data_IF_997678307739
#
_entry.id   IF_997678307739
#
_cell.length_a   1.000
_cell.length_b   1.000
_cell.length_c   1.000
_cell.angle_alpha   90.00
_cell.angle_beta   90.00
_cell.angle_gamma   90.00
#
_symmetry.space_group_name_H-M   'P 1'
#
loop_
_entity.id
_entity.type
_entity.pdbx_description
1 polymer ?
#
# COMPACT_ATOMS: atom_id res chain seq x y z
N UNK A 1 -1.67 -6.28 33.73
CA UNK A 1 -1.34 -4.94 34.18
C UNK A 1 0.45 -5.22 34.09
N UNK A 2 0.15 -4.80 32.70
CA UNK A 2 1.94 -4.89 31.66
C UNK A 2 2.36 -3.39 31.76
N UNK A 3 3.36 -3.41 32.70
CA UNK A 3 4.10 -1.95 32.87
C UNK A 3 4.82 -1.77 31.50
N UNK A 4 4.38 -0.45 30.83
CA UNK A 4 4.74 0.34 29.69
C UNK A 4 6.08 0.65 30.41
N UNK A 5 7.22 -0.02 30.02
CA UNK A 5 8.92 0.92 30.40
C UNK A 5 9.00 2.27 29.51
N UNK A 6 8.61 3.12 30.28
CA UNK A 6 8.92 4.66 30.38
C UNK A 6 10.24 4.55 30.35
N UNK A 7 10.84 4.88 28.39
CA UNK A 7 12.38 5.00 28.56
C UNK A 7 12.86 4.51 27.18
N UNK A 8 12.22 3.37 26.24
CA UNK A 8 12.75 2.86 25.47
C UNK A 8 12.24 3.72 23.81
N UNK A 9 12.87 3.00 22.49
CA UNK A 9 12.76 3.72 21.72
C UNK A 9 11.03 3.63 21.39
N UNK A 10 10.46 4.67 20.30
CA UNK A 10 9.05 4.27 20.33
C UNK A 10 9.48 3.47 18.80
N UNK A 11 8.42 2.66 19.19
CA UNK A 11 8.50 1.23 18.33
C UNK A 11 7.04 1.61 17.32
N UNK A 12 7.38 1.01 16.35
CA UNK A 12 6.20 1.64 14.76
C UNK A 12 5.92 -0.14 14.53
N UNK A 13 5.07 -0.82 14.38
CA UNK A 13 4.59 -1.61 13.77
C UNK A 13 3.96 -1.54 11.93
N UNK A 14 3.99 -1.73 11.25
CA UNK A 14 3.36 -1.99 9.70
C UNK A 14 3.08 -3.05 9.42
N UNK A 15 1.66 -3.81 9.67
CA UNK A 15 1.18 -5.08 9.07
C UNK A 15 0.58 -4.52 7.45
N UNK A 16 1.14 -5.05 6.67
CA UNK A 16 0.21 -5.55 5.10
C UNK A 16 -0.20 -6.66 5.46
N UNK A 17 -1.69 -6.48 5.15
CA UNK A 17 -2.28 -8.02 4.57
C UNK A 17 -2.76 -7.91 3.40
N UNK A 18 -1.86 -9.42 2.84
CA UNK A 18 -2.20 -9.93 1.34
C UNK A 18 -2.68 -10.29 1.70
N UNK A 19 -3.21 -10.91 0.18
CA UNK A 19 -4.00 -12.06 -0.20
C UNK A 19 -3.31 -13.59 -0.58
N UNK A 20 -1.80 -13.32 -0.53
CA UNK A 20 -1.16 -14.67 -0.42
C UNK A 20 -0.56 -14.63 0.90
N UNK A 21 0.02 -13.72 1.66
CA UNK A 21 0.71 -13.40 2.81
C UNK A 21 0.62 -12.49 3.74
N UNK A 22 0.62 -11.90 4.99
CA UNK A 22 0.71 -11.27 6.09
C UNK A 22 1.81 -11.21 6.23
N UNK A 23 2.39 -9.75 6.17
CA UNK A 23 3.90 -9.17 6.82
C UNK A 23 3.37 -8.33 7.98
N UNK A 24 4.39 -8.52 8.99
CA UNK A 24 4.81 -7.35 9.96
C UNK A 24 5.78 -6.85 10.07
N UNK A 25 6.51 -5.69 9.69
CA UNK A 25 7.88 -5.41 10.39
C UNK A 25 7.85 -4.15 11.36
N UNK A 26 8.31 -4.09 12.01
CA UNK A 26 8.62 -3.39 13.64
C UNK A 26 9.97 -2.73 13.25
N UNK A 27 10.08 -1.51 13.41
CA UNK A 27 11.05 -0.14 13.48
C UNK A 27 10.74 0.82 13.95
N UNK A 28 11.53 1.56 14.31
CA UNK A 28 11.72 2.57 15.14
C UNK A 28 12.60 3.97 14.74
N UNK A 29 12.42 5.01 14.64
CA UNK A 29 12.73 6.56 14.10
C UNK A 29 14.15 6.48 14.84
N UNK A 30 15.53 6.59 14.06
CA UNK A 30 16.41 6.78 14.63
C UNK A 30 16.84 8.87 14.30
N UNK A 31 16.46 9.26 15.67
CA UNK A 31 16.06 10.65 15.87
C UNK A 31 17.53 11.47 15.60
N UNK A 32 18.70 10.89 15.57
CA UNK A 32 20.02 11.39 15.32
C UNK A 32 20.13 11.43 14.10
N UNK A 33 19.85 10.41 12.82
CA UNK A 33 19.86 10.19 11.88
C UNK A 33 18.68 10.72 11.11
N UNK A 34 17.96 10.89 11.12
CA UNK A 34 16.20 11.82 10.96
C UNK A 34 15.88 10.11 9.58
N UNK A 35 16.06 8.67 9.82
CA UNK A 35 15.64 8.08 8.88
C UNK A 35 14.58 6.81 9.79
N UNK A 36 13.79 6.46 9.14
CA UNK A 36 13.49 5.06 10.19
C UNK A 36 13.88 3.94 9.57
N UNK A 37 14.22 3.36 10.96
CA UNK A 37 15.14 2.11 11.07
C UNK A 37 14.37 0.78 11.74
N UNK A 38 14.31 -0.52 10.25
CA UNK A 38 13.89 -1.27 10.69
C UNK A 38 14.35 -2.19 11.46
N UNK A 39 13.95 -2.94 12.72
CA UNK A 39 14.53 -3.43 13.36
C UNK A 39 14.48 -5.11 13.34
N UNK A 40 13.20 -5.23 12.58
CA UNK A 40 13.45 -6.53 12.37
C UNK A 40 11.29 -7.05 11.79
N UNK A 41 10.86 -7.91 11.29
CA UNK A 41 9.71 -8.25 10.79
C UNK A 41 9.76 -10.29 10.70
N UNK A 42 8.23 -10.26 10.22
CA UNK A 42 7.88 -11.72 9.76
C UNK A 42 6.90 -11.72 8.51
N UNK A 43 7.53 -12.45 7.80
CA UNK A 43 5.77 -12.71 6.71
C UNK A 43 5.60 -13.81 6.69
N UNK A 44 4.30 -14.17 6.63
CA UNK A 44 3.63 -15.73 6.56
C UNK A 44 2.39 -15.95 5.99
N UNK A 45 2.55 -16.96 5.52
CA UNK A 45 1.18 -17.22 4.36
C UNK A 45 -0.06 -17.57 4.70
N UNK A 46 -1.13 -16.63 3.97
CA UNK A 46 -2.30 -16.15 4.38
C UNK A 46 -3.39 -16.46 3.25
N UNK A 47 -4.31 -17.20 3.56
CA UNK A 47 -5.24 -17.95 2.59
C UNK A 47 -7.03 -17.60 2.94
N UNK A 48 -6.54 -16.27 4.22
CA UNK A 48 -8.03 -15.91 4.62
C UNK A 48 -8.95 -14.38 4.18
N UNK A 49 -8.11 -14.17 2.80
CA UNK A 49 -8.17 -13.30 1.94
C UNK A 49 -7.87 -13.54 0.17
N UNK A 50 -9.22 -12.48 -0.50
CA UNK A 50 -9.10 -12.57 -2.19
C UNK A 50 -9.35 -11.76 -2.81
N UNK A 51 -8.21 -10.92 -3.21
CA UNK A 51 -7.96 -9.54 -3.78
C UNK A 51 -8.30 -8.76 -2.96
N UNK A 52 -7.38 -9.09 -1.81
CA UNK A 52 -7.52 -7.91 -0.65
C UNK A 52 -9.16 -7.64 0.26
N UNK A 53 -9.76 -8.92 -0.25
CA UNK A 53 -10.93 -8.85 0.52
C UNK A 53 -11.09 -10.23 1.66
N UNK A 54 -11.19 -9.61 3.03
CA UNK A 54 -11.48 -10.95 3.96
C UNK A 54 -12.52 -12.15 3.15
N UNK A 55 -12.28 -13.68 3.17
CA UNK A 55 -12.80 -14.20 3.33
C UNK A 55 -13.25 -15.59 3.91
N UNK A 56 -12.33 -15.32 4.88
CA UNK A 56 -12.20 -16.32 6.44
C UNK A 56 -11.56 -15.34 7.06
N UNK A 57 -12.02 -14.88 8.22
CA UNK A 57 -12.25 -13.54 9.35
C UNK A 57 -11.02 -14.59 10.30
N UNK A 58 -11.13 -15.63 10.69
CA UNK A 58 -10.87 -16.63 11.93
C UNK A 58 -9.01 -16.97 11.17
N UNK A 59 -8.82 -17.01 9.65
CA UNK A 59 -8.09 -17.73 8.72
C UNK A 59 -6.81 -16.08 8.75
N UNK A 60 -7.26 -15.46 8.59
CA UNK A 60 -6.53 -14.19 8.21
C UNK A 60 -6.18 -13.86 9.86
N UNK A 61 -6.96 -13.15 10.61
CA UNK A 61 -6.51 -13.03 12.30
C UNK A 61 -5.52 -13.89 12.93
N UNK A 62 -5.54 -15.61 12.51
CA UNK A 62 -4.39 -16.28 12.61
C UNK A 62 -3.55 -16.31 12.12
N UNK A 63 -3.40 -15.50 10.53
CA UNK A 63 -2.03 -15.30 9.79
C UNK A 63 -1.36 -14.06 10.67
N UNK A 64 -2.36 -13.05 10.86
CA UNK A 64 -2.15 -11.33 11.51
C UNK A 64 -1.23 -11.74 12.80
N UNK A 65 -2.10 -12.51 14.02
CA UNK A 65 -1.30 -13.02 14.56
C UNK A 65 0.07 -13.43 14.89
N UNK A 66 0.00 -14.01 13.92
CA UNK A 66 1.56 -15.11 13.78
C UNK A 66 2.72 -13.93 13.25
N UNK A 67 2.19 -13.27 12.35
CA UNK A 67 3.27 -12.01 11.83
C UNK A 67 3.33 -11.38 12.59
N UNK A 68 2.44 -10.88 13.69
CA UNK A 68 2.90 -9.86 14.92
C UNK A 68 4.10 -10.54 15.63
N UNK A 69 3.58 -11.99 16.38
CA UNK A 69 4.04 -12.30 17.23
C UNK A 69 5.47 -13.07 16.77
N UNK A 70 5.71 -13.31 15.56
CA UNK A 70 6.94 -13.36 15.15
C UNK A 70 8.15 -12.12 14.83
N UNK A 71 7.02 -11.49 14.66
CA UNK A 71 7.78 -9.96 14.65
C UNK A 71 8.49 -9.72 15.37
N UNK A 72 7.49 -9.68 16.55
CA UNK A 72 7.55 -9.12 18.08
C UNK A 72 8.56 -10.51 18.46
N UNK A 73 8.88 -11.25 18.38
CA UNK A 73 9.61 -12.09 18.74
C UNK A 73 11.30 -11.59 18.26
N UNK A 74 11.33 -11.68 16.58
CA UNK A 74 12.42 -11.09 16.06
C UNK A 74 12.99 -9.97 16.56
N UNK A 75 12.36 -8.94 17.40
CA UNK A 75 12.96 -7.62 17.49
C UNK A 75 13.02 -7.72 19.36
N UNK A 76 12.66 -8.77 19.69
CA UNK A 76 12.51 -9.17 21.57
C UNK A 76 11.84 -8.18 22.11
N UNK A 77 11.09 -7.27 21.41
CA UNK A 77 9.55 -6.11 22.01
C UNK A 77 8.39 -6.52 21.86
N UNK A 78 7.39 -5.99 22.11
CA UNK A 78 6.20 -6.17 22.20
C UNK A 78 5.22 -5.08 21.10
N UNK A 79 4.47 -5.16 20.35
CA UNK A 79 3.69 -4.02 20.18
C UNK A 79 2.17 -4.21 20.87
N UNK A 80 0.93 -3.01 20.69
CA UNK A 80 -0.04 -2.69 20.89
C UNK A 80 -0.78 -2.67 19.97
N UNK A 81 -0.47 -1.98 18.92
CA UNK A 81 -1.18 -1.62 17.52
C UNK A 81 -0.23 -1.50 16.75
N UNK A 82 -1.21 -1.57 15.15
CA UNK A 82 -0.07 -1.43 14.07
C UNK A 82 -1.04 -0.25 13.19
N UNK A 83 -0.06 -0.12 12.13
CA UNK A 83 -0.21 0.60 11.19
C UNK A 83 -0.80 -0.07 9.34
N UNK A 84 -2.02 -0.63 9.33
CA UNK A 84 -2.83 -1.11 8.72
C UNK A 84 -2.65 -1.10 7.33
N UNK A 85 -2.02 -1.75 6.45
CA UNK A 85 -1.55 -1.36 4.99
C UNK A 85 -3.29 -2.19 4.33
N UNK A 86 -4.53 -1.54 3.95
CA UNK A 86 -5.08 -1.73 3.28
C UNK A 86 -5.46 -1.74 1.37
N UNK A 87 -5.82 -2.72 0.78
CA UNK A 87 -5.68 -3.21 -1.19
C UNK A 87 -6.75 -3.45 -1.41
N UNK A 88 -7.01 -3.80 -2.65
CA UNK A 88 -8.01 -4.65 -3.19
C UNK A 88 -9.09 -3.00 -3.95
N UNK A 89 -9.59 -3.79 -5.08
CA UNK A 89 -10.87 -3.22 -5.68
C UNK A 89 -12.06 -2.75 -5.15
N UNK A 90 -12.26 -2.79 -3.74
CA UNK A 90 -13.11 -2.41 -3.16
C UNK A 90 -12.63 -0.85 -2.60
N UNK A 91 -11.76 -0.20 -3.14
CA UNK A 91 -11.15 0.94 -2.52
C UNK A 91 -11.19 1.56 -4.33
N UNK A 92 -11.98 2.76 -4.57
CA UNK A 92 -11.94 3.90 -5.03
C UNK A 92 -11.29 5.10 -5.27
N UNK A 93 -11.20 5.69 -5.99
CA UNK A 93 -10.33 7.11 -5.64
C UNK A 93 -10.96 8.30 -6.83
N UNK A 94 -10.79 9.40 -6.60
CA UNK A 94 -11.38 10.69 -7.46
C UNK A 94 -10.69 11.64 -6.79
N UNK A 95 -10.52 12.85 -7.75
CA UNK A 95 -10.40 14.10 -7.10
C UNK A 95 -11.24 14.85 -7.11
N UNK A 96 -11.08 15.98 -6.17
CA UNK A 96 -12.56 16.83 -5.78
C UNK A 96 -11.69 18.34 -5.50
N UNK A 97 -12.04 19.37 -5.69
CA UNK A 97 -11.74 20.42 -5.43
C UNK A 97 -12.73 21.07 -4.28
N UNK A 98 -11.73 21.75 -2.59
CA UNK A 98 -12.70 22.37 -2.22
C UNK A 98 -11.90 23.96 -1.61
N UNK A 99 -12.99 24.78 -1.73
CA UNK A 99 -12.55 26.08 -1.70
C UNK A 99 -13.38 27.23 -0.47
N UNK A 100 -12.91 27.99 0.61
CA UNK A 100 -12.71 28.54 1.54
C UNK A 100 -12.25 29.96 1.23
N UNK A 101 -13.12 31.05 1.78
CA UNK A 101 -13.34 32.31 1.65
C UNK A 101 -12.67 32.79 3.37
N UNK A 102 -11.41 33.30 3.35
CA UNK A 102 -10.75 34.06 4.39
C UNK A 102 -11.43 35.67 4.49
N UNK A 103 -12.00 35.63 6.14
CA UNK A 103 -13.15 36.48 5.55
C UNK A 103 -12.07 37.87 6.71
N UNK A 104 -11.51 37.44 7.19
CA UNK A 104 -10.34 38.25 7.81
C UNK A 104 -9.69 39.22 7.47
N UNK A 105 -9.37 40.74 8.08
CA UNK A 105 -8.86 41.99 7.24
C UNK A 105 -7.99 41.60 7.10
N UNK A 106 -6.80 41.13 7.79
CA UNK A 106 -5.16 40.82 7.45
C UNK A 106 -5.14 39.98 6.20
N UNK A 107 -6.17 38.87 5.98
CA UNK A 107 -6.23 37.74 4.62
C UNK A 107 -5.52 36.85 4.70
N UNK A 108 -4.57 36.50 6.48
CA UNK A 108 -3.28 35.89 6.76
C UNK A 108 -4.25 34.75 6.62
N UNK A 109 -3.30 33.54 5.77
CA UNK A 109 -3.68 31.63 5.58
C UNK A 109 -3.17 31.47 6.94
N UNK A 110 -4.33 31.02 7.96
CA UNK A 110 -3.72 30.07 9.20
C UNK A 110 -3.86 28.66 8.49
N UNK A 111 -2.77 28.09 9.52
CA UNK A 111 -3.32 26.40 9.68
C UNK A 111 -5.10 26.08 9.98
N UNK A 112 -5.80 26.94 10.46
CA UNK A 112 -7.27 26.66 10.66
C UNK A 112 -7.61 26.45 9.17
N UNK A 113 -7.41 27.54 8.57
CA UNK A 113 -8.23 27.72 7.46
C UNK A 113 -7.73 26.83 6.14
N UNK A 114 -6.27 26.19 6.29
CA UNK A 114 -5.97 24.83 5.58
C UNK A 114 -6.55 23.63 6.05
N UNK A 115 -7.04 23.58 7.22
CA UNK A 115 -8.26 22.20 7.64
C UNK A 115 -9.52 22.41 7.14
N UNK A 116 -9.83 23.98 6.94
CA UNK A 116 -11.56 23.97 6.81
C UNK A 116 -11.44 23.78 5.40
N UNK A 117 -10.02 24.64 4.05
CA UNK A 117 -10.54 24.34 2.88
C UNK A 117 -10.66 22.86 2.42
N UNK A 118 -9.64 22.17 3.23
CA UNK A 118 -9.45 20.61 3.50
C UNK A 118 -11.23 19.82 3.55
N UNK A 119 -11.56 20.47 4.95
CA UNK A 119 -12.95 19.89 5.47
C UNK A 119 -13.85 20.36 3.97
N UNK A 120 -14.05 21.30 3.24
CA UNK A 120 -14.67 21.40 2.34
C UNK A 120 -14.38 20.60 0.85
N UNK A 121 -13.56 20.06 0.79
CA UNK A 121 -13.07 19.41 -0.14
C UNK A 121 -13.66 18.22 -0.36
N UNK A 122 -13.32 17.85 1.24
CA UNK A 122 -13.99 16.17 1.90
C UNK A 122 -15.79 16.07 2.13
N UNK A 123 -16.10 17.53 1.93
CA UNK A 123 -18.00 17.51 1.91
C UNK A 123 -18.52 16.90 0.59
N UNK A 124 -18.15 15.88 0.06
CA UNK A 124 -19.19 14.71 -0.95
C UNK A 124 -20.00 14.05 -0.34
N UNK A 125 -21.45 14.11 -1.46
CA UNK A 125 -22.42 12.96 -1.24
C UNK A 125 -21.41 11.47 -1.42
N UNK A 126 -21.53 10.37 -0.75
CA UNK A 126 -20.86 9.13 -0.76
C UNK A 126 -22.66 8.54 -0.75
N UNK A 127 -22.22 7.85 -1.47
CA UNK A 127 -23.08 5.99 -1.43
C UNK A 127 -23.13 5.16 0.10
N UNK A 128 -24.05 5.13 0.80
CA UNK A 128 -24.40 4.75 2.63
C UNK A 128 -23.07 3.79 2.82
N UNK A 129 -22.93 2.55 1.71
CA UNK A 129 -22.05 1.28 2.12
C UNK A 129 -20.30 2.15 1.42
N UNK A 130 -20.22 3.07 1.28
CA UNK A 130 -18.70 3.83 1.16
C UNK A 130 -18.12 5.22 2.53
N UNK A 131 -16.77 4.68 2.70
CA UNK A 131 -16.42 5.94 3.76
C UNK A 131 -15.28 6.21 3.22
N UNK A 132 -14.63 7.82 3.46
CA UNK A 132 -13.73 8.06 3.03
C UNK A 132 -12.50 7.50 3.94
N UNK A 133 -11.30 7.21 2.99
CA UNK A 133 -10.43 6.26 3.55
C UNK A 133 -9.02 7.72 3.75
N UNK A 134 -8.91 8.13 2.41
CA UNK A 134 -7.83 9.21 2.72
C UNK A 134 -8.34 10.46 1.87
N UNK A 135 -7.86 11.79 2.40
CA UNK A 135 -8.15 12.55 1.79
C UNK A 135 -6.46 13.51 1.53
N UNK A 136 -5.61 13.31 0.64
CA UNK A 136 -4.68 13.62 0.05
C UNK A 136 -4.30 15.37 -0.73
N UNK A 137 -4.06 16.20 -0.04
CA UNK A 137 -3.92 17.19 -1.06
C UNK A 137 -2.83 17.67 -1.99
N UNK A 138 -3.23 18.09 -3.20
CA UNK A 138 -2.28 17.69 -4.85
C UNK A 138 -1.92 19.31 -4.25
N UNK A 139 -2.57 20.47 -4.06
CA UNK A 139 -2.26 21.91 -3.85
C UNK A 139 -2.87 22.67 -3.92
N UNK A 140 -2.61 23.88 -3.36
CA UNK A 140 -3.44 25.00 -2.93
C UNK A 140 -3.40 25.48 -4.28
N UNK A 141 -4.24 26.44 -4.34
CA UNK A 141 -4.46 27.94 -4.92
C UNK A 141 -5.31 29.03 -4.31
N UNK A 142 -4.06 30.26 -4.49
CA UNK A 142 -4.81 31.42 -3.77
C UNK A 142 -5.31 32.57 -5.05
N UNK A 143 -6.61 32.55 -4.54
CA UNK A 143 -7.12 33.81 -5.49
C UNK A 143 -7.16 33.10 -7.06
N UNK A 144 -5.98 33.04 -7.52
CA UNK A 144 -5.77 33.19 -9.27
C UNK A 144 -4.37 32.59 -9.36
N UNK A 145 -3.47 32.42 -7.91
CA UNK A 145 -2.22 32.11 -7.84
C UNK A 145 -2.66 29.79 -8.05
N UNK A 146 -2.11 29.51 -8.80
CA UNK A 146 -2.11 27.49 -9.00
C UNK A 146 -0.97 27.19 -8.16
N UNK A 147 -0.52 26.24 -7.47
CA UNK A 147 0.75 25.11 -7.37
C UNK A 147 1.41 25.77 -6.05
N UNK A 148 0.06 26.14 -5.30
CA UNK A 148 1.08 26.55 -4.09
C UNK A 148 1.13 25.83 -3.15
N UNK A 149 2.48 25.11 -2.53
CA UNK A 149 2.41 23.97 -2.10
C UNK A 149 2.22 23.82 -0.17
N UNK A 150 2.79 25.16 0.30
CA UNK A 150 2.63 25.51 1.78
C UNK A 150 1.81 26.99 1.98
N UNK A 151 0.49 27.37 1.73
CA UNK A 151 -0.09 28.83 1.76
C UNK A 151 -0.42 29.27 3.37
N UNK A 152 0.18 28.36 4.21
CA UNK A 152 0.10 29.25 5.80
C UNK A 152 0.73 30.32 5.77
N UNK A 153 0.34 31.48 6.27
CA UNK A 153 1.70 32.70 6.11
C UNK A 153 1.30 33.85 4.97
N UNK A 154 0.56 33.38 3.68
CA UNK A 154 0.65 34.10 2.77
C UNK A 154 -0.67 34.75 2.93
N UNK A 155 -1.06 35.56 2.38
CA UNK A 155 -2.63 36.56 1.60
C UNK A 155 -3.43 36.30 0.90
N UNK A 156 -4.85 35.86 0.76
CA UNK A 156 -5.89 35.73 0.20
C UNK A 156 -6.58 35.90 0.54
N UNK A 157 -7.91 36.06 -0.33
CA UNK A 157 -9.15 36.31 -0.41
C UNK A 157 -10.02 34.88 -0.16
N UNK A 158 -9.40 34.05 -1.56
CA UNK A 158 -9.61 32.67 -1.29
C UNK A 158 -8.82 31.69 -1.65
N UNK A 159 -8.96 30.45 -0.65
CA UNK A 159 -7.99 29.67 -0.35
C UNK A 159 -8.93 28.11 -1.04
N UNK A 160 -8.31 27.54 -1.94
CA UNK A 160 -8.91 26.53 -3.29
C UNK A 160 -7.64 25.60 -2.78
N UNK A 161 -7.81 24.45 -2.68
CA UNK A 161 -7.11 23.03 -2.41
C UNK A 161 -8.22 22.11 -3.55
N UNK A 162 -6.84 21.23 -4.51
CA UNK A 162 -7.15 20.24 -4.84
C UNK A 162 -6.84 19.11 -4.40
N UNK A 163 -7.19 17.74 -4.08
CA UNK A 163 -7.26 16.66 -3.72
C UNK A 163 -7.79 15.68 -4.00
N UNK A 164 -7.05 14.78 -3.77
CA UNK A 164 -6.93 13.08 -4.24
C UNK A 164 -8.10 12.15 -3.03
N UNK A 165 -9.13 11.59 -3.56
CA UNK A 165 -9.93 11.77 -2.73
C UNK A 165 -9.72 9.65 -2.58
N UNK A 166 -9.92 8.78 -1.35
CA UNK A 166 -9.60 7.25 -1.63
C UNK A 166 -10.87 7.00 -0.65
N UNK A 167 -11.88 6.43 -1.26
CA UNK A 167 -12.50 5.54 -0.92
C UNK A 167 -12.83 4.06 -0.57
N UNK A 168 -13.65 3.41 0.45
CA UNK A 168 -13.25 2.24 0.81
C UNK A 168 -15.16 1.83 1.04
N UNK A 169 -15.05 0.58 0.42
CA UNK A 169 -16.25 -0.16 0.96
C UNK A 169 -16.17 -0.20 2.26
N UNK A 170 -17.39 0.66 3.16
CA UNK A 170 -17.22 0.16 4.90
C UNK A 170 -17.19 -1.11 5.41
N UNK A 171 -18.32 -2.10 4.70
CA UNK A 171 -18.33 -3.32 4.82
C UNK A 171 -16.91 -3.87 4.68
N UNK A 172 -15.83 -4.11 3.75
CA UNK A 172 -14.77 -4.52 3.80
C UNK A 172 -13.49 -4.06 4.41
N UNK A 173 -13.86 -2.85 4.89
CA UNK A 173 -13.15 -1.96 5.75
C UNK A 173 -13.25 -2.59 7.11
N UNK A 174 -14.26 -2.78 7.60
CA UNK A 174 -14.67 -2.66 8.66
C UNK A 174 -14.27 -4.53 9.17
N UNK A 175 -14.56 -5.32 8.13
CA UNK A 175 -14.24 -6.46 8.47
C UNK A 175 -12.22 -6.78 8.60
N UNK A 176 -11.81 -6.13 7.62
CA UNK A 176 -10.42 -6.12 7.68
C UNK A 176 -9.82 -5.47 9.18
N UNK A 177 -10.71 -4.17 9.73
CA UNK A 177 -10.03 -3.67 10.95
C UNK A 177 -10.75 -4.52 12.16
N UNK A 178 -11.66 -5.56 12.19
CA UNK A 178 -12.28 -6.50 12.84
C UNK A 178 -11.23 -7.43 12.70
N UNK A 179 -10.86 -8.63 11.86
CA UNK A 179 -9.49 -9.13 11.74
C UNK A 179 -8.11 -8.87 12.61
N UNK A 180 -7.76 -7.79 12.32
CA UNK A 180 -6.42 -7.62 13.23
C UNK A 180 -7.07 -7.47 14.89
N UNK A 181 -8.65 -6.45 15.32
CA UNK A 181 -9.01 -6.55 16.23
C UNK A 181 -8.80 -8.06 16.97
N UNK A 182 -9.40 -8.92 16.06
CA UNK A 182 -9.67 -10.45 16.60
C UNK A 182 -8.26 -11.42 16.76
N UNK A 183 -7.18 -11.04 15.71
CA UNK A 183 -5.52 -11.09 16.25
C UNK A 183 -5.06 -10.57 17.50
N UNK A 184 -5.77 -9.46 18.31
CA UNK A 184 -5.13 -9.27 19.58
C UNK A 184 -4.79 -7.66 19.22
N UNK A 185 -4.72 -7.41 18.53
CA UNK A 185 -4.04 -5.57 18.00
C UNK A 185 -5.15 -4.75 17.67
N UNK A 186 -4.76 -3.17 18.23
CA UNK A 186 -5.10 -1.91 17.83
C UNK A 186 -4.89 -1.32 16.41
N UNK A 187 -5.73 -1.09 15.65
CA UNK A 187 -5.31 -0.47 14.68
C UNK A 187 -5.37 0.99 14.66
N UNK A 188 -4.32 1.43 14.38
CA UNK A 188 -3.36 2.71 14.75
C UNK A 188 -4.58 3.83 13.51
N UNK A 189 -3.91 3.21 12.18
CA UNK A 189 -5.16 3.76 11.24
C UNK A 189 -4.86 2.45 9.92
N UNK A 190 -5.92 2.71 9.09
CA UNK A 190 -5.95 1.70 7.91
C UNK A 190 -5.46 2.89 6.93
N UNK A 191 -4.70 2.10 6.29
CA UNK A 191 -3.42 3.33 5.32
C UNK A 191 -3.93 2.34 4.16
N UNK A 192 -4.37 3.08 2.78
CA UNK A 192 -3.97 2.74 1.27
C UNK A 192 -2.21 2.53 1.02
N UNK A 193 -2.45 1.06 0.72
CA UNK A 193 -0.71 0.30 0.75
C UNK A 193 -0.36 1.01 -0.52
N UNK A 194 -0.62 1.47 -1.09
CA UNK A 194 0.25 2.16 -2.72
C UNK A 194 0.51 3.77 -2.61
N UNK A 195 -0.13 4.40 -0.70
CA UNK A 195 0.28 5.75 -0.59
C UNK A 195 1.60 5.17 0.77
N UNK A 196 1.43 4.35 1.40
CA UNK A 196 2.28 3.98 1.87
C UNK A 196 3.80 3.30 0.97
N UNK A 197 3.65 2.76 -0.16
CA UNK A 197 4.74 2.21 -0.82
C UNK A 197 5.24 3.46 -1.43
N UNK A 198 4.36 4.59 -1.89
CA UNK A 198 4.31 5.65 -2.70
C UNK A 198 5.48 6.26 -1.68
N UNK A 199 5.77 6.77 -0.58
CA UNK A 199 6.53 7.63 0.22
C UNK A 199 7.97 6.62 0.22
N UNK A 200 7.94 5.31 0.38
CA UNK A 200 9.43 4.57 0.30
C UNK A 200 9.71 4.44 -0.90
N UNK A 201 9.42 4.09 -2.25
CA UNK A 201 9.75 4.14 -3.52
C UNK A 201 9.93 5.18 -4.76
N UNK A 202 9.10 6.30 -4.29
CA UNK A 202 9.13 7.55 -5.08
C UNK A 202 9.58 8.36 -4.84
N UNK A 203 10.78 9.01 -5.36
CA UNK A 203 11.40 9.79 -5.05
C UNK A 203 10.90 11.43 -5.09
N UNK A 204 11.37 12.30 -4.65
CA UNK A 204 10.52 13.82 -4.68
C UNK A 204 10.75 14.22 -6.36
N UNK A 205 11.73 13.82 -6.92
CA UNK A 205 12.02 14.35 -8.41
C UNK A 205 11.31 13.39 -9.33
N UNK A 206 10.90 12.17 -9.19
CA UNK A 206 10.09 11.44 -9.68
C UNK A 206 8.37 11.76 -9.72
N UNK A 207 8.03 12.67 -8.44
CA UNK A 207 7.14 13.03 -7.73
C UNK A 207 6.63 14.36 -8.65
N UNK A 208 7.98 15.15 -8.75
CA UNK A 208 7.29 16.36 -9.42
C UNK A 208 7.53 16.06 -11.18
N UNK A 209 8.06 15.50 -11.57
CA UNK A 209 8.49 15.37 -13.24
C UNK A 209 7.19 14.17 -13.53
N UNK A 210 6.72 13.80 -13.08
CA UNK A 210 5.51 12.76 -13.60
C UNK A 210 6.45 11.11 -13.06
N UNK A 211 5.76 10.07 -12.96
CA UNK A 211 6.01 8.66 -12.79
C UNK A 211 4.94 8.12 -12.83
N UNK A 212 4.58 6.50 -12.81
CA UNK A 212 3.67 5.62 -12.44
C UNK A 212 4.31 4.79 -11.12
N UNK A 213 3.67 4.70 -10.24
CA UNK A 213 3.72 3.21 -9.26
C UNK A 213 3.23 2.47 -9.66
N UNK A 214 3.04 0.93 -9.82
CA UNK A 214 2.60 -0.28 -9.78
C UNK A 214 3.45 -1.41 -8.58
N UNK A 215 2.42 -1.53 -8.34
CA UNK A 215 2.49 -2.53 -6.81
C UNK A 215 1.48 -4.10 -7.66
N UNK A 216 2.52 -4.71 -8.38
CA UNK A 216 2.28 -6.00 -8.89
C UNK A 216 2.12 -7.34 -7.76
N UNK A 217 0.67 -7.26 -6.98
CA UNK A 217 0.44 -7.88 -5.91
C UNK A 217 0.30 -9.43 -6.83
N UNK A 218 0.00 -10.66 -5.77
CA UNK A 218 -0.96 -11.93 -6.65
C UNK A 218 -2.16 -11.51 -6.82
N UNK A 219 -2.87 -11.36 -6.48
CA UNK A 219 -4.70 -10.67 -6.97
C UNK A 219 -5.20 -9.53 -7.78
N UNK A 220 -4.00 -8.86 -6.66
CA UNK A 220 -4.19 -7.13 -7.26
C UNK A 220 -3.60 -6.54 -8.14
N UNK A 221 -3.73 -5.16 -8.46
CA UNK A 221 -2.74 -4.12 -8.91
C UNK A 221 -3.07 -2.96 -8.76
N UNK A 222 -2.31 -2.41 -7.43
CA UNK A 222 -2.58 -1.19 -7.52
C UNK A 222 -1.55 -0.22 -8.19
N UNK A 223 -2.40 1.14 -8.94
CA UNK A 223 -1.86 1.77 -9.61
C UNK A 223 -1.41 2.96 -8.71
N UNK A 224 -0.95 3.94 -9.24
CA UNK A 224 -0.52 5.34 -8.61
C UNK A 224 0.01 6.11 -9.42
N UNK A 225 -0.25 7.26 -10.47
CA UNK A 225 0.06 8.64 -11.23
C UNK A 225 0.82 9.33 -10.11
N UNK A 226 2.00 9.90 -10.25
CA UNK A 226 2.52 11.28 -9.47
C UNK A 226 2.75 12.44 -10.49
N UNK A 227 2.64 13.27 -10.44
CA UNK A 227 3.16 14.84 -11.10
C UNK A 227 2.90 15.77 -10.29
N UNK A 228 3.53 16.70 -10.20
CA UNK A 228 3.75 18.05 -9.71
C UNK A 228 3.81 17.74 -8.56
N UNK A 229 4.71 17.23 -7.42
CA UNK A 229 4.65 16.78 -6.01
C UNK A 229 3.73 15.48 -5.93
N UNK A 230 2.85 15.30 -6.47
CA UNK A 230 1.61 14.75 -5.58
C UNK A 230 1.08 13.95 -6.20
N UNK A 231 0.06 12.87 -5.51
CA UNK A 231 -0.89 11.97 -6.82
C UNK A 231 -1.89 12.72 -7.01
N UNK A 232 -1.92 12.10 -8.46
CA UNK A 232 -3.08 13.12 -9.42
C UNK A 232 -4.01 11.68 -9.76
N UNK A 233 -3.79 10.16 -9.78
CA UNK A 233 -4.48 9.04 -9.99
C UNK A 233 -4.18 7.95 -9.27
N UNK A 234 -5.19 7.27 -8.61
CA UNK A 234 -4.80 5.76 -8.01
C UNK A 234 -6.11 4.68 -8.69
N UNK A 235 -5.63 3.69 -9.14
CA UNK A 235 -6.68 2.68 -9.01
C UNK A 235 -6.18 1.32 -8.37
N UNK A 236 -6.71 0.23 -8.53
CA UNK A 236 -7.13 -1.24 -7.94
C UNK A 236 -7.78 -1.71 -9.17
N UNK A 237 -6.76 -2.70 -9.78
CA UNK A 237 -7.20 -3.50 -10.38
C UNK A 237 -7.36 -4.90 -10.22
N UNK A 238 -8.63 -5.83 -10.32
CA UNK A 238 -8.64 -7.32 -9.95
C UNK A 238 -7.77 -8.61 -10.60
N UNK A 239 -6.56 -8.10 -10.98
CA UNK A 239 -5.36 -9.10 -11.71
C UNK A 239 -4.40 -8.99 -11.05
N UNK A 240 -3.16 -9.68 -11.12
CA UNK A 240 -1.95 -9.81 -10.23
C UNK A 240 -1.31 -11.34 -10.74
N UNK A 241 -0.28 -11.57 -10.29
CA UNK A 241 0.89 -12.24 -10.38
C UNK A 241 0.36 -14.25 -10.15
N UNK A 242 -0.85 -14.00 -9.41
CA UNK A 242 -1.80 -15.34 -9.19
C UNK A 242 -2.32 -15.97 -10.43
N UNK A 243 -2.75 -14.99 -11.46
CA UNK A 243 -3.08 -15.56 -12.68
C UNK A 243 -2.23 -16.52 -13.26
N UNK A 244 -0.91 -15.62 -13.34
CA UNK A 244 -0.03 -16.90 -14.59
C UNK A 244 0.21 -18.08 -13.50
N UNK A 245 0.37 -18.42 -12.37
CA UNK A 245 0.17 -19.62 -11.64
C UNK A 245 -0.90 -20.39 -11.96
N UNK A 246 -2.02 -19.65 -12.31
CA UNK A 246 -3.06 -20.62 -12.61
C UNK A 246 -2.92 -21.30 -14.53
N UNK A 247 -2.54 -20.15 -15.01
CA UNK A 247 -2.61 -20.70 -16.48
C UNK A 247 -1.36 -21.72 -16.35
N UNK A 248 -0.10 -21.33 -15.55
CA UNK A 248 0.65 -22.48 -15.57
C UNK A 248 0.07 -24.05 -14.72
N UNK A 249 -0.39 -23.66 -13.82
CA UNK A 249 -1.11 -24.80 -13.61
C UNK A 249 -2.14 -25.62 -14.57
N UNK A 250 -2.75 -25.31 -14.63
CA UNK A 250 -3.98 -25.28 -15.99
C UNK A 250 -3.05 -25.76 -17.62
N UNK A 251 -2.09 -24.95 -17.61
CA UNK A 251 -1.49 -25.41 -19.31
C UNK A 251 -0.30 -26.65 -19.16
N UNK A 252 0.24 -27.02 -17.56
CA UNK A 252 1.11 -28.13 -17.18
C UNK A 252 0.92 -28.94 -16.43
N UNK A 253 -0.92 -28.62 -15.98
CA UNK A 253 -1.39 -30.11 -14.90
C UNK A 253 -1.04 -30.81 -14.33
N UNK A 254 -0.45 -29.37 -13.39
CA UNK A 254 0.06 -29.35 -12.66
C UNK A 254 -0.98 -28.88 -10.64
N UNK A 255 -0.05 -29.26 -10.14
CA UNK A 255 -0.81 -28.39 -8.62
C UNK A 255 -0.55 -27.09 -8.56
N UNK A 256 -1.06 -25.71 -8.12
CA UNK A 256 -1.22 -24.56 -7.86
C UNK A 256 0.09 -24.41 -7.08
N UNK A 257 0.30 -25.06 -5.90
CA UNK A 257 1.64 -25.04 -5.54
C UNK A 257 2.85 -25.19 -6.06
N UNK A 258 2.53 -26.48 -6.77
CA UNK A 258 4.21 -26.85 -7.83
C UNK A 258 4.36 -25.46 -8.88
N UNK A 259 2.93 -25.40 -9.62
CA UNK A 259 2.86 -24.27 -10.52
C UNK A 259 3.76 -22.97 -10.00
N UNK A 260 3.26 -22.60 -8.64
CA UNK A 260 3.75 -21.44 -7.89
C UNK A 260 5.36 -21.78 -7.32
N UNK A 261 5.69 -22.80 -7.83
CA UNK A 261 7.25 -23.00 -6.84
C UNK A 261 8.27 -22.76 -8.88
N UNK A 262 7.34 -23.28 -9.58
CA UNK A 262 8.67 -23.50 -10.58
C UNK A 262 8.13 -21.75 -11.38
N UNK A 263 7.32 -21.21 -11.17
CA UNK A 263 7.16 -19.71 -11.66
C UNK A 263 8.29 -18.77 -10.95
N UNK A 264 8.27 -19.19 -9.64
CA UNK A 264 9.38 -18.31 -9.06
C UNK A 264 10.68 -18.31 -9.12
N UNK A 265 10.92 -19.88 -9.09
CA UNK A 265 12.35 -20.40 -9.25
C UNK A 265 12.93 -20.10 -10.41
N UNK A 266 11.81 -20.87 -12.05
CA UNK A 266 11.96 -20.62 -13.17
C UNK A 266 11.53 -19.51 -14.24
N UNK A 267 10.27 -18.90 -13.66
CA UNK A 267 9.43 -17.93 -14.36
C UNK A 267 10.39 -16.80 -15.44
N UNK A 268 9.64 -17.12 -17.02
CA UNK A 268 10.63 -15.49 -17.80
C UNK A 268 9.79 -14.70 -18.34
N UNK A 269 9.41 -13.83 -17.64
CA UNK A 269 7.75 -12.64 -18.28
C UNK A 269 8.67 -12.12 -19.92
N UNK A 270 10.03 -12.37 -20.12
CA UNK A 270 10.50 -11.58 -21.54
C UNK A 270 11.23 -12.71 -22.41
N UNK A 271 11.44 -12.28 -24.12
CA UNK A 271 11.58 -13.10 -24.20
C UNK A 271 13.41 -13.55 -24.86
N UNK A 272 13.34 -12.03 -24.50
CA UNK A 272 15.06 -11.56 -24.09
C UNK A 272 16.49 -12.47 -23.59
N UNK A 273 15.13 -13.15 -22.57
CA UNK A 273 16.54 -13.39 -20.93
C UNK A 273 16.01 -15.32 -21.42
N UNK A 274 15.57 -15.58 -22.25
CA UNK A 274 15.72 -17.63 -22.61
C UNK A 274 17.41 -17.39 -22.94
N UNK A 275 17.62 -18.06 -22.09
CA UNK A 275 19.08 -18.46 -22.82
C UNK A 275 18.93 -20.05 -22.28
N UNK A 276 18.98 -20.68 -23.65
CA UNK A 276 18.75 -22.27 -23.86
C UNK A 276 17.17 -22.45 -23.17
N UNK A 277 17.27 -24.10 -23.40
CA UNK A 277 15.84 -24.58 -23.36
C UNK A 277 16.30 -25.85 -22.36
N UNK A 278 15.99 -25.14 -21.09
CA UNK A 278 16.66 -26.44 -19.60
C UNK A 278 15.13 -26.98 -19.60
N UNK A 279 15.60 -28.41 -19.10
CA UNK A 279 14.39 -29.54 -18.36
C UNK A 279 13.78 -29.06 -17.55
N UNK A 280 12.50 -28.03 -16.55
CA UNK A 280 12.34 -28.29 -15.20
C UNK A 280 11.67 -29.81 -14.95
N UNK A 281 11.88 -29.98 -13.78
CA UNK A 281 11.52 -31.30 -13.18
C UNK A 281 10.62 -30.95 -12.21
N UNK A 282 9.14 -31.55 -12.38
CA UNK A 282 8.18 -31.13 -11.37
C UNK A 282 7.15 -32.12 -11.38
N UNK A 283 6.24 -31.81 -11.01
CA UNK A 283 4.87 -33.51 -10.34
C UNK A 283 3.57 -33.19 -11.02
N UNK A 284 3.13 -33.86 -11.47
CA UNK A 284 1.50 -33.64 -12.18
C UNK A 284 0.55 -33.48 -10.50
N UNK A 285 -0.75 -33.08 -10.87
CA UNK A 285 -2.01 -32.59 -10.31
C UNK A 285 -1.90 -34.13 -9.07
N UNK A 286 -1.62 -34.77 -9.32
CA UNK A 286 -1.64 -36.13 -8.40
C UNK A 286 -0.40 -36.28 -7.27
N UNK A 287 0.61 -35.35 -7.46
CA UNK A 287 2.19 -34.83 -6.70
C UNK A 287 2.74 -35.92 -6.74
N UNK A 288 2.61 -37.38 -7.46
CA UNK A 288 3.45 -38.62 -8.06
C UNK A 288 4.19 -38.33 -9.21
N UNK A 289 3.55 -38.06 -10.60
CA UNK A 289 3.07 -38.28 -11.81
C UNK A 289 5.04 -36.94 -12.35
N UNK A 290 5.60 -37.71 -12.24
CA UNK A 290 6.66 -36.79 -12.99
C UNK A 290 6.79 -36.17 -14.18
N UNK A 291 6.73 -35.00 -14.35
CA UNK A 291 6.93 -34.28 -15.27
C UNK A 291 8.14 -33.43 -15.80
N UNK A 292 8.37 -33.40 -17.09
CA UNK A 292 9.54 -32.70 -17.66
C UNK A 292 9.09 -31.56 -18.66
N UNK A 293 9.60 -30.04 -18.17
CA UNK A 293 8.72 -28.91 -18.70
C UNK A 293 10.18 -28.31 -19.58
N UNK A 294 10.18 -27.97 -20.88
CA UNK A 294 11.20 -27.12 -21.35
C UNK A 294 10.95 -25.39 -20.97
N UNK A 295 11.87 -24.75 -20.33
CA UNK A 295 11.75 -23.25 -19.62
C UNK A 295 10.82 -22.49 -20.86
N UNK A 296 11.33 -23.07 -22.46
CA UNK A 296 10.46 -22.45 -23.37
C UNK A 296 8.84 -22.68 -23.67
N UNK A 297 8.64 -24.26 -23.52
CA UNK A 297 7.08 -24.31 -23.18
C UNK A 297 6.68 -23.38 -21.87
N UNK A 298 7.14 -23.47 -20.64
CA UNK A 298 7.15 -23.03 -19.74
C UNK A 298 6.77 -21.20 -20.05
N UNK A 299 7.56 -20.44 -20.61
CA UNK A 299 7.44 -19.00 -21.05
C UNK A 299 6.69 -18.73 -21.71
N UNK A 300 6.00 -19.88 -23.06
CA UNK A 300 5.09 -19.63 -23.80
C UNK A 300 3.55 -19.80 -23.18
N UNK A 301 3.58 -19.83 -21.82
CA UNK A 301 2.31 -19.56 -20.71
C UNK A 301 1.96 -18.79 -20.73
N UNK A 302 3.34 -18.36 -19.53
CA UNK A 302 3.72 -17.28 -19.15
C UNK A 302 3.77 -15.75 -19.73
N UNK A 303 4.36 -15.62 -21.29
CA UNK A 303 4.20 -14.05 -22.04
C UNK A 303 2.82 -13.88 -22.15
N UNK A 304 1.89 -14.53 -22.73
CA UNK A 304 0.38 -14.25 -22.99
C UNK A 304 0.01 -13.61 -21.63
N UNK A 305 0.24 -14.28 -20.36
CA UNK A 305 -0.66 -13.37 -19.39
C UNK A 305 -0.25 -12.08 -18.75
N UNK A 306 1.32 -12.00 -18.69
CA UNK A 306 1.96 -11.34 -18.60
C UNK A 306 1.98 -9.69 -19.92
N UNK A 307 2.13 -10.26 -21.22
CA UNK A 307 1.48 -9.22 -22.01
C UNK A 307 -0.35 -8.68 -21.69
N UNK A 308 -1.40 -9.60 -21.16
CA UNK A 308 -2.47 -8.86 -20.89
C UNK A 308 -2.39 -7.75 -19.33
N UNK A 309 -1.71 -8.71 -18.75
CA UNK A 309 -1.19 -7.93 -17.60
C UNK A 309 -0.59 -6.44 -17.90
N UNK A 310 0.01 -6.03 -18.19
CA UNK A 310 0.61 -4.40 -18.66
C UNK A 310 -0.07 -4.03 -20.12
N UNK A 311 -0.65 -4.46 -20.73
CA UNK A 311 -1.89 -4.28 -21.53
C UNK A 311 -3.29 -3.33 -20.30
N UNK A 312 -3.52 -4.51 -19.58
CA UNK A 312 -4.34 -3.77 -18.68
C UNK A 312 -3.99 -2.26 -18.05
N UNK A 313 -2.78 -2.41 -17.83
CA UNK A 313 -2.40 -1.52 -16.97
C UNK A 313 -2.27 -0.02 -17.73
N UNK A 314 -1.77 -0.51 -19.11
CA UNK A 314 -1.64 0.99 -20.38
C UNK A 314 -2.97 1.44 -20.69
N UNK A 315 -3.70 0.47 -20.80
CA UNK A 315 -5.24 0.89 -20.68
C UNK A 315 -5.98 1.55 -19.92
N UNK A 316 -5.34 1.05 -18.27
CA UNK A 316 -5.80 2.27 -17.36
C UNK A 316 -5.23 3.37 -17.23
N UNK A 317 -4.45 3.87 -17.30
CA UNK A 317 -3.61 4.63 -17.49
C UNK A 317 -3.74 5.84 -18.76
N UNK A 318 -4.29 5.22 -20.16
CA UNK A 318 -5.23 5.58 -21.09
C UNK A 318 -6.03 6.70 -20.67
N UNK A 319 -7.23 5.57 -20.27
CA UNK A 319 -8.71 6.01 -19.59
C UNK A 319 -7.95 7.51 -18.31
N UNK A 320 -6.73 7.02 -18.15
CA UNK A 320 -7.16 8.04 -16.71
C UNK A 320 -6.70 9.91 -17.28
N UNK A 321 -6.41 9.97 -18.70
CA UNK A 321 -5.36 11.24 -18.66
C UNK A 321 -4.78 11.63 -18.38
N UNK A 322 -3.72 10.45 -17.81
CA UNK A 322 -2.64 11.29 -17.31
C UNK A 322 -1.40 9.63 -18.31
N UNK A 323 -1.33 9.39 -19.06
CA UNK A 323 -0.05 8.64 -19.85
C UNK A 323 0.84 9.48 -20.04
N UNK A 324 0.40 10.53 -20.66
CA UNK A 324 1.42 11.32 -21.04
C UNK A 324 2.62 12.01 -20.20
N UNK A 325 1.82 12.23 -18.59
CA UNK A 325 2.57 12.77 -17.62
C UNK A 325 4.03 11.85 -17.02
N UNK A 326 4.08 10.70 -17.19
CA UNK A 326 4.57 9.34 -16.95
C UNK A 326 5.91 9.57 -17.54
N UNK A 327 5.72 9.52 -18.85
CA UNK A 327 6.93 9.36 -19.36
C UNK A 327 8.58 10.25 -18.86
N UNK A 328 8.34 11.19 -17.94
CA UNK A 328 9.75 11.54 -17.98
C UNK A 328 10.39 10.51 -16.35
N UNK A 329 9.58 10.22 -15.49
CA UNK A 329 9.70 9.61 -14.61
C UNK A 329 9.63 7.96 -14.63
N UNK A 330 8.91 7.48 -15.81
CA UNK A 330 8.92 6.21 -16.30
C UNK A 330 7.84 5.66 -15.35
N UNK A 331 7.82 4.34 -14.99
CA UNK A 331 7.23 3.32 -14.15
C UNK A 331 7.88 2.82 -13.28
N UNK A 332 7.89 2.68 -11.60
CA UNK A 332 8.03 1.95 -10.33
C UNK A 332 7.83 0.69 -10.32
N UNK A 333 8.18 -0.44 -10.90
CA UNK A 333 7.55 -1.71 -10.28
C UNK A 333 7.39 -2.31 -8.55
N UNK A 334 6.67 -3.04 -8.06
CA UNK A 334 6.89 -3.36 -6.91
C UNK A 334 6.16 -4.51 -6.38
N UNK A 335 5.86 -5.16 -5.46
CA UNK A 335 5.15 -6.39 -5.36
C UNK A 335 5.65 -7.52 -5.60
N UNK A 336 5.33 -9.01 -5.36
CA UNK A 336 5.94 -9.91 -5.23
C UNK A 336 6.33 -10.81 -7.47
N UNK A 337 5.06 -9.82 -8.05
CA UNK A 337 4.94 -10.27 -9.21
C UNK A 337 6.12 -9.36 -9.68
N UNK A 338 6.73 -8.39 -9.25
CA UNK A 338 7.78 -7.72 -9.79
C UNK A 338 9.11 -8.70 -9.97
N UNK A 339 9.28 -9.47 -9.22
CA UNK A 339 10.30 -10.33 -9.34
C UNK A 339 10.76 -11.41 -10.12
N UNK A 340 9.60 -11.56 -10.58
CA UNK A 340 9.71 -12.56 -11.92
C UNK A 340 11.24 -11.85 -12.51
N UNK A 341 11.98 -12.90 -13.33
CA UNK A 341 12.57 -12.09 -14.24
C UNK A 341 12.19 -11.82 -15.68
N UNK A 342 12.57 -10.78 -16.03
CA UNK A 342 12.12 -10.00 -17.70
C UNK A 342 10.72 -9.12 -16.93
N UNK A 343 10.19 -9.13 -15.86
CA UNK A 343 9.00 -8.15 -16.24
C UNK A 343 9.13 -6.84 -16.00
N UNK A 344 10.52 -6.58 -15.53
CA UNK A 344 10.62 -5.13 -15.77
C UNK A 344 11.37 -4.98 -17.24
N UNK A 345 11.28 -6.03 -18.42
CA UNK A 345 11.57 -5.27 -19.56
C UNK A 345 10.27 -5.91 -20.66
N UNK A 346 9.45 -6.75 -20.08
CA UNK A 346 8.17 -6.65 -20.10
C UNK A 346 7.47 -5.33 -20.54
N UNK A 347 7.08 -4.88 -19.10
CA UNK A 347 7.11 -4.11 -18.65
C UNK A 347 7.23 -2.52 -19.54
N UNK A 348 8.33 -2.42 -19.59
CA UNK A 348 9.18 -1.68 -20.30
C UNK A 348 8.30 -1.66 -22.33
N UNK A 349 8.54 -2.83 -22.47
CA UNK A 349 8.06 -2.41 -23.98
C UNK A 349 7.06 -2.43 -24.34
N UNK A 350 5.50 -2.61 -22.94
CA UNK A 350 4.29 -2.33 -23.56
C UNK A 350 3.82 -0.98 -23.07
N UNK A 351 4.47 -0.83 -21.83
CA UNK A 351 4.12 0.44 -21.67
C UNK A 351 4.70 1.92 -22.66
N UNK A 352 5.72 1.66 -22.94
CA UNK A 352 6.58 2.68 -23.89
C UNK A 352 7.44 3.26 -22.80
N UNK A 353 7.88 2.94 -21.95
CA UNK A 353 8.34 4.07 -21.04
C UNK A 353 9.33 3.51 -20.32
N UNK A 354 10.68 4.25 -19.68
CA UNK A 354 11.55 3.45 -18.94
C UNK A 354 10.45 2.83 -17.43
N UNK A 355 11.52 1.49 -17.16
CA UNK A 355 10.77 0.97 -16.28
C UNK A 355 11.77 0.50 -14.85
N UNK A 356 11.81 0.88 -13.93
CA UNK A 356 12.78 0.46 -12.79
C UNK A 356 11.82 -0.49 -11.55
N UNK A 357 12.68 -1.15 -10.97
CA UNK A 357 12.18 -2.23 -9.96
C UNK A 357 12.75 -1.28 -8.72
N UNK A 358 11.16 -1.10 -7.97
CA UNK A 358 11.09 0.28 -6.88
C UNK A 358 12.49 -0.32 -5.50
N UNK A 359 13.38 0.31 -5.42
CA UNK A 359 13.68 -0.22 -4.28
C UNK A 359 13.85 1.14 -2.95
N UNK A 360 14.15 0.89 -1.69
CA UNK A 360 13.68 1.73 -0.96
C UNK A 360 15.25 2.55 -0.71
N UNK A 361 15.02 3.91 -0.69
CA UNK A 361 16.29 4.71 -0.86
C UNK A 361 16.64 4.55 0.64
N UNK A 362 18.00 4.46 0.85
CA UNK A 362 18.77 4.55 2.20
C UNK A 362 18.83 5.59 3.27
N UNK A 363 18.38 6.91 2.51
CA UNK A 363 18.24 8.30 3.10
C UNK A 363 17.09 8.31 4.09
N UNK A 364 15.90 7.64 3.83
CA UNK A 364 14.26 7.29 4.25
C UNK A 364 14.20 6.30 4.93
N UNK A 365 15.25 5.03 4.50
CA UNK A 365 15.02 3.65 5.62
C UNK A 365 16.20 2.95 5.91
N UNK A 366 16.49 2.69 6.83
CA UNK A 366 17.30 1.48 6.80
C UNK A 366 17.14 0.39 7.53
N UNK A 367 17.53 -0.98 6.91
CA UNK A 367 16.83 -2.45 6.97
C UNK A 367 18.23 -3.38 7.04
N UNK A 368 17.68 -4.51 7.13
CA UNK A 368 18.72 -5.32 6.64
C UNK A 368 18.30 -5.82 4.90
N UNK A 369 18.89 -6.49 4.39
CA UNK A 369 18.68 -6.49 3.47
C UNK A 369 17.71 -7.36 2.77
N UNK A 370 17.52 -8.42 3.57
CA UNK A 370 16.37 -9.68 3.60
C UNK A 370 15.01 -8.58 3.14
N UNK A 371 14.89 -7.44 4.24
CA UNK A 371 13.68 -6.03 4.17
C UNK A 371 13.41 -5.62 2.74
N UNK A 372 14.60 -5.47 1.93
CA UNK A 372 14.94 -4.76 0.85
C UNK A 372 14.11 -5.18 -0.70
N UNK A 373 13.35 -6.40 -0.47
CA UNK A 373 12.80 -6.99 -0.96
C UNK A 373 11.36 -6.10 -1.37
N UNK A 374 11.01 -6.10 -2.82
CA UNK A 374 9.60 -5.38 -3.33
C UNK A 374 8.53 -5.84 -2.29
N UNK A 375 8.69 -7.61 -2.19
CA UNK A 375 7.67 -7.68 -1.78
C UNK A 375 7.43 -7.60 -0.28
N UNK A 376 8.02 -6.49 0.63
CA UNK A 376 7.61 -6.01 1.50
C UNK A 376 7.97 -4.39 1.66
N UNK A 377 7.61 -3.86 0.59
CA UNK A 377 7.56 -2.60 0.01
C UNK A 377 6.43 -1.54 0.88
N UNK A 378 5.20 -1.92 0.76
CA UNK A 378 3.90 -1.87 2.03
C UNK A 378 3.82 -1.84 3.38
N UNK A 379 4.59 -2.86 3.40
CA UNK A 379 5.21 -2.91 5.62
C UNK A 379 6.19 -1.79 5.69
N UNK A 380 6.80 -1.58 5.06
CA UNK A 380 8.00 -1.04 5.18
C UNK A 380 7.71 0.60 4.99
N UNK A 381 7.08 0.59 3.75
CA UNK A 381 6.25 1.77 3.87
C UNK A 381 5.39 2.66 5.01
N UNK A 382 4.77 1.62 5.36
CA UNK A 382 3.56 2.10 6.55
C UNK A 382 4.67 2.72 7.41
N UNK A 383 5.85 1.93 7.86
CA UNK A 383 7.00 3.00 8.94
C UNK A 383 7.15 4.29 8.81
N UNK A 384 7.41 4.51 7.63
CA UNK A 384 7.52 6.24 6.46
C UNK A 384 5.99 6.97 7.21
N UNK A 385 5.24 6.26 6.95
CA UNK A 385 4.25 6.85 6.49
C UNK A 385 3.30 7.25 7.94
N UNK A 386 3.58 6.48 9.22
CA UNK A 386 3.53 6.35 10.61
C UNK A 386 4.39 7.75 11.11
N UNK A 387 5.49 8.20 10.40
CA UNK A 387 6.28 9.60 10.53
C UNK A 387 5.45 10.95 9.84
N UNK A 388 5.39 10.53 8.72
CA UNK A 388 5.00 11.99 8.20
C UNK A 388 3.74 12.53 8.34
N UNK A 389 4.01 13.62 8.83
CA UNK A 389 3.54 14.89 9.22
C UNK A 389 2.05 15.39 8.27
N UNK A 390 2.45 14.69 6.58
CA UNK A 390 1.26 15.56 5.51
C UNK A 390 0.15 15.24 5.60
N UNK A 391 -0.17 13.46 6.35
CA UNK A 391 -1.11 12.71 6.34
C UNK A 391 -1.99 12.75 7.58
N UNK A 392 -1.71 13.39 8.77
CA UNK A 392 -2.63 13.65 10.14
C UNK A 392 -3.60 14.77 9.81
N UNK A 393 -3.49 15.50 8.96
CA UNK A 393 -4.69 16.50 8.84
C UNK A 393 -6.04 16.13 8.24
N UNK A 394 -6.47 14.37 7.95
CA UNK A 394 -7.38 14.16 7.60
C UNK A 394 -8.06 12.90 8.10
N UNK A 395 -8.04 12.56 9.05
CA UNK A 395 -8.22 11.56 9.85
C UNK A 395 -8.84 12.25 11.56
N UNK A 396 -9.47 13.12 11.40
CA UNK A 396 -10.23 12.80 12.46
C UNK A 396 -11.30 11.39 13.06
N UNK A 397 -10.56 10.14 12.69
CA UNK A 397 -10.64 9.12 13.25
C UNK A 397 -9.79 9.21 14.60
N UNK A 398 -10.16 10.63 15.28
CA UNK A 398 -9.94 10.03 17.12
C UNK A 398 -11.05 8.77 17.08
N UNK A 399 -10.20 7.14 17.23
CA UNK A 399 -10.89 6.66 17.70
C UNK A 399 -11.13 7.20 19.29
N UNK A 400 -12.59 7.78 19.09
CA UNK A 400 -12.98 7.62 21.02
C UNK A 400 -12.86 6.60 21.59
N UNK A 401 -11.70 6.96 22.53
CA UNK A 401 -11.11 6.03 23.51
C UNK A 401 -12.65 5.77 24.46
N UNK A 402 -13.00 4.49 24.02
CA UNK A 402 -14.02 3.79 24.93
C UNK A 402 -12.97 3.70 26.21
N UNK A 403 -13.61 4.41 27.17
CA UNK A 403 -12.67 3.92 28.38
C UNK A 403 -13.54 2.33 28.55
N UNK A 404 -12.67 1.24 29.17
CA UNK A 404 -13.29 0.06 29.31
C UNK A 404 -14.49 0.61 30.17
N UNK A 405 -15.77 -0.60 30.02
CA UNK A 405 -16.76 -0.39 30.23
C UNK A 405 -16.82 -0.45 32.27
N UNK A 406 -15.31 -1.65 32.94
CA UNK A 406 -15.16 -1.17 34.12
C UNK A 406 -14.19 0.44 34.50
N UNK A 407 -13.76 1.32 33.67
CA UNK A 407 -13.22 2.94 34.07
C UNK A 407 -14.67 3.92 34.43
N UNK A 408 -15.90 3.32 33.14
CA UNK A 408 -17.10 3.76 33.26
C UNK A 408 -17.93 3.44 34.46
N UNK A 409 -17.49 2.28 35.14
CA UNK A 409 -18.04 2.16 36.39
C UNK A 409 -17.44 2.56 37.87
N UNK A 410 -16.15 2.76 37.68
CA UNK A 410 -15.49 3.60 38.74
C UNK A 410 -15.70 4.85 38.36
N UNK A 411 -15.79 5.69 37.17
CA UNK A 411 -15.56 7.32 37.69
C UNK A 411 -17.07 7.51 37.38
N UNK A 412 -18.39 6.71 37.61
CA UNK A 412 -19.76 6.73 38.17
C UNK A 412 -19.67 6.66 39.69
N UNK A 413 -18.97 5.54 40.23
CA UNK A 413 -19.00 5.47 41.38
C UNK A 413 -18.48 6.10 42.54
N UNK A 414 -17.92 7.34 41.54
CA UNK A 414 -16.98 8.58 42.65
C UNK A 414 -17.87 9.80 42.41
N UNK A 415 -18.59 10.05 40.93
CA UNK A 415 -19.14 10.78 41.20
C UNK A 415 -20.34 10.72 42.11
N UNK A 416 -20.90 9.75 42.60
CA UNK A 416 -21.82 9.78 43.57
C UNK A 416 -21.04 9.72 44.99
N UNK A 417 -20.06 10.02 45.37
CA UNK A 417 -19.31 9.55 46.21
C UNK A 417 -18.62 11.23 47.17
N UNK A 418 -18.87 12.50 46.03
CA UNK A 418 -18.62 13.46 46.31
C UNK A 418 -19.93 14.57 45.48
#
# INVERSE_FOLDING_TARGET
MKRTRRGGPELIAGLDVGSGRVTCLIGSPDSAAGVMKVLGGASVPCRGLKGGVVINIVEAASAAARAVEEAEAAVQATVSSVWLGVRGAHLQSFNNRGAYNIARTDREITADDVAAVVSSARAIPLSSDREILHVVPQGFSLDRQRGVPHPVGMEASLLEVDVHLVTASSAHLNNILKTVAQAGFEVVEPVYGLLAAGELLVTQEEKELGCVLVDLGGQSISLGVYCEGAIKYSNELPLGADFITRDLAVGLKTSIATAERIKTEHGIAHPSLLNGDADIECHGIDGRTPLRVKTSTMMGIILPRVEEIFSVIAEDLQNSSYSDVIAPGGAILTGGGSLMRGTVEAAQTILGVPVRRGVPHPDYIRSDEVWLSPIYSTAMGLLLYAQSPVWRGGSERTVKRQKPAWMRKIAATLEELF
#
